data_IF_664216188825
#
_entry.id   IF_664216188825
#
_cell.length_a   1.000
_cell.length_b   1.000
_cell.length_c   1.000
_cell.angle_alpha   90.00
_cell.angle_beta   90.00
_cell.angle_gamma   90.00
#
_symmetry.space_group_name_H-M   'P 1'
#
loop_
_entity.id
_entity.type
_entity.pdbx_description
1 polymer ?
#
# COMPACT_ATOMS: atom_id res chain seq x y z
N UNK A 1 -15.29 -3.44 -10.72
CA UNK A 1 -13.91 -2.90 -10.99
C UNK A 1 -12.98 -3.96 -10.09
N UNK A 2 -12.23 -4.66 -10.13
CA UNK A 2 -11.96 -5.28 -9.24
C UNK A 2 -10.59 -4.24 -8.73
N UNK A 3 -10.83 -4.27 -7.21
CA UNK A 3 -9.41 -3.13 -6.37
C UNK A 3 -8.81 -4.37 -5.52
N UNK A 4 -7.79 -4.00 -4.97
CA UNK A 4 -6.87 -4.55 -3.93
C UNK A 4 -7.75 -3.99 -2.59
N UNK A 5 -8.78 -4.18 -2.44
CA UNK A 5 -9.66 -3.50 -0.98
C UNK A 5 -10.14 -4.56 -0.99
N UNK A 6 -10.55 -4.10 1.25
CA UNK A 6 -10.83 -5.01 1.62
C UNK A 6 -12.56 -3.92 1.88
N UNK A 7 -13.27 -4.84 1.65
CA UNK A 7 -14.89 -4.53 1.66
C UNK A 7 -15.46 -4.15 2.96
N UNK A 8 -14.66 -5.13 4.07
CA UNK A 8 -15.74 -5.65 4.90
C UNK A 8 -16.12 -4.07 6.10
N UNK A 9 -17.12 -4.52 6.47
CA UNK A 9 -18.31 -3.74 7.36
C UNK A 9 -18.45 -1.96 6.03
N UNK A 10 -18.45 -2.38 4.84
CA UNK A 10 -18.06 -1.38 4.18
C UNK A 10 -17.14 -0.34 4.56
N UNK A 11 -15.93 -0.50 4.96
CA UNK A 11 -15.02 0.15 4.94
C UNK A 11 -13.89 0.26 3.64
N UNK A 12 -13.81 -0.50 2.43
CA UNK A 12 -13.27 -0.45 1.58
C UNK A 12 -11.72 -0.02 1.93
N UNK A 13 -10.90 -0.87 2.34
CA UNK A 13 -9.50 -0.71 2.93
C UNK A 13 -8.72 -1.13 2.24
N UNK A 14 -7.52 0.11 1.72
CA UNK A 14 -6.16 -0.86 0.82
C UNK A 14 -5.48 -1.92 1.16
N UNK A 15 -5.59 -2.86 0.30
CA UNK A 15 -4.85 -4.22 0.51
C UNK A 15 -3.14 -4.68 -0.45
N UNK A 16 -2.35 -3.74 -0.84
CA UNK A 16 -1.72 -3.95 -1.28
C UNK A 16 -0.59 -5.36 -0.73
N UNK A 17 -0.41 -5.96 -1.70
CA UNK A 17 0.49 -7.05 -1.15
C UNK A 17 1.10 -8.17 -2.40
N UNK A 18 1.28 -9.16 -2.16
CA UNK A 18 1.71 -10.23 -3.24
C UNK A 18 -0.04 -11.29 -3.67
N UNK A 19 -0.02 -10.83 -4.98
CA UNK A 19 -1.38 -12.17 -5.42
C UNK A 19 -0.07 -13.52 -5.82
N UNK A 20 -1.05 -14.32 -4.42
CA UNK A 20 -0.41 -15.71 -4.81
C UNK A 20 -1.07 -16.22 -6.08
N UNK A 21 -2.16 -16.08 -6.04
CA UNK A 21 -3.39 -17.11 -7.68
C UNK A 21 -3.95 -15.95 -7.78
N UNK A 22 -3.99 -15.64 -9.50
CA UNK A 22 -4.85 -15.06 -10.30
C UNK A 22 -5.11 -15.77 -11.22
N UNK A 23 -6.51 -15.87 -11.40
CA UNK A 23 -7.15 -17.04 -12.48
C UNK A 23 -8.65 -16.11 -12.80
N UNK A 24 -8.45 -15.46 -14.14
CA UNK A 24 -9.62 -14.58 -14.05
C UNK A 24 -10.51 -15.53 -14.99
N UNK A 25 -12.08 -15.56 -14.89
CA UNK A 25 -13.32 -16.11 -15.64
C UNK A 25 -12.85 -15.92 -17.15
N UNK A 26 -13.52 -16.80 -17.86
CA UNK A 26 -13.49 -16.63 -19.07
C UNK A 26 -15.00 -17.06 -19.88
N UNK A 27 -15.11 -17.15 -21.21
CA UNK A 27 -15.73 -18.14 -21.73
C UNK A 27 -16.73 -16.39 -22.68
N UNK A 28 -18.10 -16.88 -23.19
CA UNK A 28 -19.12 -15.80 -23.59
C UNK A 28 -19.47 -14.69 -22.93
N UNK A 29 -19.02 -13.31 -23.71
CA UNK A 29 -19.60 -12.23 -23.17
C UNK A 29 -18.72 -12.09 -21.85
N UNK A 30 -17.71 -12.73 -21.63
CA UNK A 30 -16.62 -12.32 -20.36
C UNK A 30 -15.80 -11.52 -21.05
N UNK A 31 -14.87 -10.35 -20.09
CA UNK A 31 -13.51 -10.38 -20.84
C UNK A 31 -12.90 -9.28 -19.46
N UNK A 32 -11.32 -9.72 -19.60
CA UNK A 32 -11.15 -9.50 -18.24
C UNK A 32 -9.87 -8.61 -18.86
N UNK A 33 -9.59 -7.01 -18.55
CA UNK A 33 -8.25 -6.17 -18.83
C UNK A 33 -7.37 -6.12 -17.71
N UNK A 34 -6.58 -6.91 -17.26
CA UNK A 34 -5.73 -6.99 -16.14
C UNK A 34 -4.55 -6.40 -16.46
N UNK A 35 -3.67 -6.03 -14.97
CA UNK A 35 -2.31 -5.23 -15.12
C UNK A 35 -1.80 -6.54 -14.42
N UNK A 36 -1.77 -7.40 -14.49
CA UNK A 36 -0.93 -8.04 -13.38
C UNK A 36 -1.35 -9.60 -13.32
N UNK A 37 -0.55 -10.71 -13.16
CA UNK A 37 -0.52 -11.90 -12.59
C UNK A 37 -0.36 -12.64 -11.85
N UNK A 38 0.04 -14.08 -11.43
CA UNK A 38 0.11 -15.06 -10.25
C UNK A 38 1.43 -14.81 -10.09
N UNK A 39 1.91 -14.28 -8.62
CA UNK A 39 3.52 -14.14 -8.26
C UNK A 39 3.48 -12.20 -8.82
N UNK A 40 2.36 -11.75 -8.74
CA UNK A 40 3.37 -10.20 -8.79
C UNK A 40 2.67 -9.55 -7.46
N UNK A 41 3.20 -7.83 -7.14
CA UNK A 41 3.05 -7.62 -6.08
C UNK A 41 1.90 -6.69 -6.30
N UNK A 42 0.77 -5.79 -5.83
CA UNK A 42 0.10 -5.03 -5.75
C UNK A 42 0.76 -4.03 -5.09
N UNK A 43 1.18 -3.11 -5.86
CA UNK A 43 1.88 -2.39 -5.43
C UNK A 43 1.13 -0.91 -4.29
N UNK A 44 1.62 -0.23 -3.05
CA UNK A 44 1.07 0.78 -2.25
C UNK A 44 1.15 1.79 -3.15
N UNK A 45 1.97 2.42 -3.72
CA UNK A 45 2.23 3.39 -4.41
C UNK A 45 1.76 3.74 -5.70
N UNK A 46 0.63 2.98 -6.10
CA UNK A 46 -0.16 2.87 -7.53
C UNK A 46 -1.69 2.63 -7.13
N UNK A 47 -2.37 3.13 -8.24
CA UNK A 47 -3.87 2.56 -7.88
C UNK A 47 -4.01 0.96 -7.69
N UNK A 48 -4.58 1.00 -6.75
CA UNK A 48 -4.77 -0.31 -5.89
C UNK A 48 -6.04 -1.61 -7.41
N UNK A 49 -6.00 -0.79 -8.14
CA UNK A 49 -6.75 -1.33 -9.77
C UNK A 49 -5.95 -2.61 -10.06
N UNK A 50 -6.61 -3.86 -9.74
CA UNK A 50 -5.91 -5.44 -10.09
C UNK A 50 -6.66 -4.96 -11.72
N UNK A 51 -7.53 -4.69 -11.62
CA UNK A 51 -8.10 -5.12 -13.44
C UNK A 51 -9.46 -4.50 -13.52
N UNK A 52 -10.00 -4.92 -14.86
CA UNK A 52 -11.39 -4.45 -15.29
C UNK A 52 -12.65 -6.07 -15.34
N UNK A 53 -13.16 -6.19 -14.83
CA UNK A 53 -14.06 -7.56 -15.27
C UNK A 53 -15.64 -6.72 -16.21
N UNK A 54 -15.53 -7.34 -17.15
CA UNK A 54 -16.25 -6.59 -18.04
C UNK A 54 -17.19 -7.74 -18.80
N UNK A 55 -18.41 -7.74 -18.29
CA UNK A 55 -19.62 -8.68 -18.95
C UNK A 55 -20.51 -8.04 -19.74
N UNK A 56 -20.66 -8.67 -21.07
CA UNK A 56 -22.16 -8.24 -21.65
C UNK A 56 -23.08 -8.74 -22.03
N UNK A 57 -24.31 -8.28 -22.09
CA UNK A 57 -25.72 -9.19 -22.47
C UNK A 57 -26.59 -8.87 -23.12
N UNK A 58 -27.36 -9.46 -23.67
CA UNK A 58 -28.17 -9.17 -24.80
C UNK A 58 -29.21 -8.32 -24.02
N UNK A 59 -29.26 -8.22 -22.36
CA UNK A 59 -30.29 -7.46 -21.63
C UNK A 59 -29.20 -7.65 -20.47
N UNK A 60 -29.96 -6.29 -19.72
CA UNK A 60 -29.40 -6.29 -18.40
C UNK A 60 -29.26 -7.38 -17.16
N UNK A 61 -30.76 -7.92 -17.14
CA UNK A 61 -30.38 -9.62 -16.44
C UNK A 61 -29.51 -10.22 -17.02
N UNK A 62 -29.49 -10.55 -18.09
CA UNK A 62 -28.51 -11.49 -18.78
C UNK A 62 -27.09 -11.26 -18.40
N UNK A 63 -27.01 -9.86 -18.36
CA UNK A 63 -25.13 -9.45 -18.44
C UNK A 63 -25.06 -9.36 -16.79
N UNK A 64 -25.95 -9.13 -15.77
CA UNK A 64 -25.65 -9.12 -14.83
C UNK A 64 -25.34 -10.60 -14.08
N UNK A 65 -26.48 -11.91 -14.60
CA UNK A 65 -26.19 -12.87 -14.52
C UNK A 65 -24.85 -13.34 -14.93
N UNK A 66 -24.71 -13.12 -15.78
CA UNK A 66 -23.42 -13.40 -16.84
C UNK A 66 -21.96 -13.01 -15.88
N UNK A 67 -21.76 -11.82 -15.01
CA UNK A 67 -21.20 -10.90 -14.25
C UNK A 67 -20.87 -11.60 -12.74
N UNK A 68 -22.25 -12.34 -12.24
CA UNK A 68 -22.17 -12.87 -11.24
C UNK A 68 -21.45 -14.02 -11.48
N UNK A 69 -21.47 -14.80 -12.30
CA UNK A 69 -21.06 -15.97 -12.50
C UNK A 69 -19.47 -16.15 -12.21
N UNK A 70 -19.11 -14.89 -13.97
CA UNK A 70 -17.91 -14.59 -14.00
C UNK A 70 -17.22 -14.20 -12.14
N UNK A 71 -17.51 -13.26 -11.23
CA UNK A 71 -17.23 -13.11 -9.92
C UNK A 71 -17.43 -13.80 -9.32
N UNK A 72 -17.70 -15.15 -9.23
CA UNK A 72 -17.83 -16.51 -8.39
C UNK A 72 -16.97 -17.15 -9.33
N UNK A 73 -16.86 -17.42 -10.08
CA UNK A 73 -15.42 -17.97 -10.59
C UNK A 73 -13.93 -17.53 -10.80
N UNK A 74 -14.26 -16.47 -10.27
CA UNK A 74 -12.95 -15.07 -10.35
C UNK A 74 -11.89 -15.93 -9.14
N UNK A 75 -11.04 -16.35 -9.14
CA UNK A 75 -10.08 -16.12 -8.22
C UNK A 75 -8.98 -15.70 -7.87
N UNK A 76 -8.63 -14.96 -6.94
CA UNK A 76 -7.64 -14.25 -6.64
C UNK A 76 -7.08 -14.71 -5.02
N UNK A 77 -5.83 -14.79 -5.00
CA UNK A 77 -5.13 -15.05 -3.49
C UNK A 77 -4.46 -14.48 -2.81
N UNK A 78 -3.85 -14.07 -1.79
CA UNK A 78 -2.92 -13.47 -1.23
C UNK A 78 -3.61 -11.70 -0.91
N UNK A 79 -4.40 -10.91 -1.74
CA UNK A 79 -4.82 -10.34 -1.76
C UNK A 79 -6.45 -10.14 -1.02
N UNK A 80 -6.98 -9.02 -0.18
CA UNK A 80 -8.35 -8.44 -0.06
C UNK A 80 -9.00 -7.86 -1.55
N UNK A 81 -10.26 -8.38 -2.15
CA UNK A 81 -10.79 -7.75 -3.49
C UNK A 81 -11.43 -7.56 -3.05
N UNK A 82 -12.30 -6.33 -3.93
CA UNK A 82 -13.87 -5.92 -4.01
C UNK A 82 -14.93 -7.00 -4.30
N UNK A 83 -14.53 -8.14 -4.63
CA UNK A 83 -15.04 -8.91 -5.39
C UNK A 83 -16.75 -9.36 -4.98
N UNK A 84 -16.68 -9.72 -3.18
CA UNK A 84 -17.42 -9.54 -2.35
C UNK A 84 -18.31 -8.55 -2.46
N UNK A 85 -17.92 -7.46 -2.51
CA UNK A 85 -18.82 -6.21 -2.47
C UNK A 85 -19.40 -6.27 -3.79
N UNK A 86 -18.93 -6.16 -5.00
CA UNK A 86 -19.27 -6.26 -6.23
C UNK A 86 -20.63 -7.36 -6.14
N UNK A 87 -20.49 -8.74 -5.90
CA UNK A 87 -21.20 -10.05 -5.56
C UNK A 87 -22.67 -8.92 -4.84
N UNK A 88 -22.44 -8.50 -4.02
CA UNK A 88 -23.38 -8.27 -2.85
C UNK A 88 -24.27 -7.35 -3.70
N UNK A 89 -23.49 -5.86 -4.70
CA UNK A 89 -24.16 -5.20 -5.24
C UNK A 89 -25.38 -5.32 -6.07
N UNK A 90 -24.12 -6.12 -7.10
CA UNK A 90 -25.11 -7.20 -8.04
C UNK A 90 -26.18 -7.94 -7.81
N UNK A 91 -26.35 -8.54 -6.80
CA UNK A 91 -27.56 -9.44 -6.29
C UNK A 91 -29.11 -8.26 -5.34
N UNK A 92 -28.68 -7.31 -5.27
CA UNK A 92 -29.23 -6.22 -4.83
C UNK A 92 -30.92 -6.15 -5.82
N UNK A 93 -31.92 -6.07 -5.81
CA UNK A 93 -32.64 -5.72 -5.93
C UNK A 93 -32.74 -4.24 -6.92
N UNK A 94 -32.11 -3.20 -6.06
CA UNK A 94 -32.23 -1.81 -6.41
C UNK A 94 -31.30 -1.67 -7.41
N UNK A 95 -30.28 -2.28 -7.22
CA UNK A 95 -28.86 -2.73 -8.32
C UNK A 95 -29.78 -3.22 -9.43
N UNK A 96 -30.25 -4.01 -9.61
CA UNK A 96 -31.09 -5.08 -10.28
C UNK A 96 -32.20 -4.33 -11.19
N UNK A 97 -33.35 -3.50 -10.58
CA UNK A 97 -34.29 -2.96 -11.36
C UNK A 97 -34.06 -1.04 -11.41
N UNK A 98 -32.42 -1.08 -11.25
CA UNK A 98 -31.69 0.57 -11.32
C UNK A 98 -32.94 1.57 -10.36
N UNK A 99 -32.93 1.43 -9.49
CA UNK A 99 -33.61 1.93 -8.71
C UNK A 99 -32.58 2.54 -7.50
N UNK A 100 -31.37 3.06 -7.85
CA UNK A 100 -30.19 3.49 -7.10
C UNK A 100 -29.93 4.71 -7.37
N UNK A 101 -29.12 5.43 -6.31
CA UNK A 101 -28.43 7.03 -6.04
C UNK A 101 -27.19 6.84 -6.15
N UNK A 102 -26.31 7.87 -6.65
CA UNK A 102 -25.07 8.05 -6.14
C UNK A 102 -24.23 7.62 -4.73
N UNK A 103 -25.72 8.24 -3.83
CA UNK A 103 -24.92 7.37 -2.44
C UNK A 103 -25.63 6.48 -2.03
N UNK A 104 -26.53 5.42 -3.03
CA UNK A 104 -26.80 4.13 -2.25
C UNK A 104 -26.40 3.11 -1.79
N UNK A 105 -24.68 2.93 -1.83
CA UNK A 105 -23.64 2.41 -1.71
C UNK A 105 -23.47 2.84 0.61
N UNK A 106 -23.31 4.17 0.57
CA UNK A 106 -23.25 4.34 1.58
C UNK A 106 -24.35 4.14 2.34
N UNK A 107 -25.64 4.74 1.88
CA UNK A 107 -26.90 5.17 2.80
C UNK A 107 -27.89 3.84 2.84
N UNK A 108 -27.58 2.73 2.03
CA UNK A 108 -28.75 1.58 1.76
C UNK A 108 -27.73 0.26 1.97
N UNK A 109 -26.75 0.39 1.53
CA UNK A 109 -26.22 -1.41 0.88
C UNK A 109 -25.45 -1.94 2.34
N UNK A 110 -25.99 -2.84 2.82
CA UNK A 110 -25.26 -3.95 4.18
C UNK A 110 -24.28 -5.06 3.82
N UNK A 111 -23.57 -4.38 3.95
CA UNK A 111 -22.18 -4.90 3.77
C UNK A 111 -21.13 -5.45 5.19
N UNK A 112 -22.22 -5.75 6.39
CA UNK A 112 -21.64 -6.49 7.50
C UNK A 112 -21.55 -7.75 7.59
N UNK A 113 -22.32 -8.54 6.47
CA UNK A 113 -21.87 -9.84 6.43
C UNK A 113 -20.87 -10.27 5.11
N UNK A 114 -20.29 -9.18 4.49
CA UNK A 114 -19.35 -9.23 3.03
C UNK A 114 -17.77 -9.33 4.10
N UNK A 115 -17.28 -10.54 4.02
CA UNK A 115 -15.47 -11.01 4.81
C UNK A 115 -14.91 -11.08 2.96
N UNK A 116 -14.02 -10.13 2.87
CA UNK A 116 -12.87 -10.03 1.77
C UNK A 116 -11.97 -10.94 2.84
N UNK A 117 -11.48 -12.14 2.79
CA UNK A 117 -10.43 -12.90 4.08
C UNK A 117 -9.18 -12.30 2.81
N UNK A 118 -8.39 -11.91 3.25
CA UNK A 118 -6.83 -11.98 2.73
C UNK A 118 -6.62 -13.37 3.16
N UNK A 119 -6.23 -14.04 2.15
CA UNK A 119 -5.27 -15.00 2.89
C UNK A 119 -3.94 -14.84 2.72
N UNK A 120 -3.63 -14.40 4.47
CA UNK A 120 -2.24 -13.71 4.27
C UNK A 120 -1.34 -15.45 4.37
N UNK A 121 -1.03 -15.60 3.57
CA UNK A 121 0.56 -16.68 3.61
C UNK A 121 1.34 -15.88 3.93
N UNK A 122 0.89 -16.06 5.23
CA UNK A 122 1.88 -16.28 6.58
C UNK A 122 2.00 -17.90 6.82
N UNK A 123 1.95 -18.61 5.57
CA UNK A 123 2.13 -20.02 5.53
C UNK A 123 3.42 -20.71 6.18
N UNK A 124 4.62 -19.41 6.31
CA UNK A 124 5.81 -19.62 6.89
C UNK A 124 6.13 -18.69 7.82
N UNK A 125 4.63 -17.72 8.74
CA UNK A 125 5.28 -16.88 9.50
C UNK A 125 4.93 -17.63 10.95
N UNK A 126 6.43 -17.82 11.75
CA UNK A 126 6.13 -18.67 12.93
C UNK A 126 4.85 -17.71 13.90
N UNK A 127 4.14 -18.62 14.76
CA UNK A 127 2.95 -18.19 15.35
C UNK A 127 3.29 -17.18 16.59
N UNK A 128 2.87 -15.98 16.47
CA UNK A 128 2.93 -15.07 16.94
C UNK A 128 2.09 -14.94 18.59
N UNK A 129 2.98 -14.89 19.61
CA UNK A 129 2.27 -14.72 20.79
C UNK A 129 2.34 -13.44 21.33
N UNK A 130 1.00 -13.49 21.68
CA UNK A 130 0.97 -11.39 22.42
C UNK A 130 1.46 -11.92 23.95
N UNK A 131 2.29 -10.52 23.75
CA UNK A 131 2.79 -10.26 25.07
C UNK A 131 2.78 -8.58 25.92
N UNK A 132 1.99 -8.57 26.91
CA UNK A 132 1.89 -7.44 27.04
C UNK A 132 3.47 -6.80 27.89
N UNK A 133 4.21 -5.30 26.91
CA UNK A 133 5.61 -5.04 27.52
C UNK A 133 5.46 -3.49 27.57
N UNK A 134 5.69 -3.57 28.81
CA UNK A 134 6.39 -1.81 29.05
C UNK A 134 7.27 -0.83 27.83
N UNK A 135 6.70 0.04 27.49
CA UNK A 135 7.56 0.97 26.60
C UNK A 135 7.54 1.86 26.63
N UNK A 136 9.10 2.42 27.33
CA UNK A 136 9.48 4.08 27.46
C UNK A 136 9.59 4.57 26.37
N UNK A 137 8.20 5.62 26.12
CA UNK A 137 8.28 6.67 24.96
C UNK A 137 8.19 8.09 25.45
N UNK A 138 9.49 8.97 25.31
CA UNK A 138 9.84 10.43 25.84
C UNK A 138 10.12 10.27 27.40
N UNK A 139 10.48 9.35 27.80
CA UNK A 139 10.15 9.15 29.44
C UNK A 139 9.29 8.86 30.42
N UNK A 140 8.01 8.32 29.37
CA UNK A 140 6.72 8.08 29.72
C UNK A 140 6.74 6.62 29.05
N UNK A 141 6.19 5.69 30.46
CA UNK A 141 5.92 4.16 30.40
C UNK A 141 4.75 3.64 30.21
N UNK A 142 4.47 3.30 28.75
CA UNK A 142 3.41 2.85 28.22
C UNK A 142 3.19 1.17 28.47
N UNK A 143 2.21 0.52 28.77
CA UNK A 143 2.25 -1.02 28.59
C UNK A 143 1.41 -1.17 27.68
N UNK A 144 2.11 -1.78 26.87
CA UNK A 144 1.40 -2.29 24.85
C UNK A 144 1.30 -3.24 24.71
N UNK A 145 0.37 -3.87 24.27
CA UNK A 145 0.65 -5.89 23.69
C UNK A 145 1.04 -5.55 22.28
N UNK A 146 1.94 -6.33 22.36
CA UNK A 146 2.90 -6.57 21.02
C UNK A 146 3.06 -8.55 20.53
N UNK A 147 2.75 -8.29 19.72
CA UNK A 147 2.29 -9.43 18.87
C UNK A 147 3.85 -9.94 18.13
N UNK A 148 4.63 -11.20 19.02
CA UNK A 148 6.57 -11.29 18.57
C UNK A 148 6.37 -13.21 18.02
N UNK A 149 6.99 -13.33 17.08
CA UNK A 149 6.97 -14.44 16.92
C UNK A 149 7.56 -15.41 17.97
N UNK A 150 7.09 -17.16 18.24
CA UNK A 150 7.37 -17.83 19.10
C UNK A 150 8.89 -18.10 19.84
N UNK A 151 9.49 -18.40 18.29
CA UNK A 151 11.23 -17.84 18.37
C UNK A 151 11.07 -17.13 19.60
N UNK A 152 11.04 -16.35 19.28
CA UNK A 152 11.43 -14.91 20.15
C UNK A 152 10.91 -14.89 21.40
N UNK A 153 9.88 -15.90 21.77
CA UNK A 153 9.28 -15.47 23.39
C UNK A 153 10.43 -15.95 24.01
N UNK A 154 11.58 -16.86 23.60
CA UNK A 154 12.12 -17.20 24.83
C UNK A 154 13.29 -16.81 24.97
N UNK A 155 13.84 -15.53 24.07
CA UNK A 155 15.15 -14.81 23.83
C UNK A 155 15.65 -13.67 25.29
N UNK A 156 14.41 -13.29 25.56
CA UNK A 156 14.30 -11.86 26.65
C UNK A 156 14.60 -12.53 28.08
N UNK A 157 14.54 -13.21 28.51
CA UNK A 157 14.18 -13.69 30.08
C UNK A 157 16.01 -14.13 30.26
N UNK A 158 16.90 -14.62 29.80
CA UNK A 158 17.92 -14.84 30.30
C UNK A 158 19.24 -14.31 30.20
N UNK A 159 18.61 -13.18 31.38
CA UNK A 159 20.19 -11.92 31.95
C UNK A 159 21.35 -13.19 32.25
N UNK A 160 22.97 -13.48 32.46
CA UNK A 160 23.06 -14.31 33.42
C UNK A 160 23.39 -15.39 33.03
N UNK A 161 24.79 -15.71 32.67
CA UNK A 161 25.60 -17.38 33.13
C UNK A 161 25.51 -18.48 31.89
N UNK A 162 26.88 -18.22 31.78
CA UNK A 162 27.60 -19.71 30.98
C UNK A 162 27.43 -20.45 29.31
N UNK A 163 28.47 -20.34 29.40
CA UNK A 163 29.06 -20.73 27.77
C UNK A 163 28.64 -22.67 27.43
N UNK A 164 28.42 -22.72 26.00
CA UNK A 164 29.83 -23.18 25.14
C UNK A 164 29.18 -23.48 23.91
N UNK A 165 29.59 -23.63 22.44
CA UNK A 165 29.66 -24.74 21.44
C UNK A 165 29.65 -23.69 19.86
N UNK A 166 31.08 -23.67 19.96
CA UNK A 166 31.62 -23.91 18.02
C UNK A 166 31.15 -22.98 16.63
N UNK A 167 31.95 -22.08 16.96
CA UNK A 167 32.14 -21.15 15.33
C UNK A 167 32.74 -22.16 14.30
N UNK A 168 31.64 -21.61 12.90
CA UNK A 168 32.29 -21.33 11.88
C UNK A 168 32.34 -20.38 10.72
N UNK A 169 33.53 -20.01 10.25
CA UNK A 169 33.83 -18.56 10.00
C UNK A 169 33.29 -18.72 8.51
N UNK A 170 32.69 -17.20 8.58
CA UNK A 170 32.22 -16.60 6.62
C UNK A 170 33.07 -14.94 7.11
N UNK A 171 33.87 -14.98 5.81
CA UNK A 171 34.45 -13.67 5.96
C UNK A 171 33.48 -12.22 5.56
N UNK A 172 33.83 -11.43 6.51
CA UNK A 172 33.54 -10.26 6.59
C UNK A 172 33.95 -9.33 5.10
N UNK A 173 33.00 -8.46 5.12
CA UNK A 173 33.19 -7.24 4.29
C UNK A 173 32.48 -6.13 4.89
N UNK A 174 33.29 -4.75 5.30
CA UNK A 174 32.72 -3.57 5.12
C UNK A 174 31.75 -2.80 5.96
N UNK A 175 31.86 -2.59 7.16
CA UNK A 175 30.79 -2.11 8.08
C UNK A 175 30.40 -0.17 7.65
N UNK A 176 29.75 0.02 7.32
CA UNK A 176 28.98 1.52 7.27
C UNK A 176 27.70 1.08 8.56
N UNK A 177 28.40 1.67 9.68
CA UNK A 177 27.58 2.18 11.00
C UNK A 177 26.45 3.36 10.03
N UNK A 178 25.41 2.56 10.45
CA UNK A 178 24.32 3.22 10.88
C UNK A 178 24.45 4.38 11.99
N UNK A 179 24.95 5.56 11.79
CA UNK A 179 24.79 6.55 12.70
C UNK A 179 23.43 6.83 12.61
N UNK A 180 22.77 7.51 13.57
CA UNK A 180 22.10 8.72 13.83
C UNK A 180 22.67 9.53 13.70
N UNK A 181 21.84 10.43 12.34
CA UNK A 181 22.23 11.81 12.09
C UNK A 181 21.23 12.62 11.55
N UNK A 182 21.22 13.51 12.08
CA UNK A 182 20.34 14.92 11.63
C UNK A 182 19.86 15.20 10.53
N UNK A 183 18.96 15.27 9.57
CA UNK A 183 18.02 15.74 8.74
C UNK A 183 19.08 16.37 7.48
N UNK A 184 19.36 15.43 6.43
CA UNK A 184 20.47 16.02 5.76
C UNK A 184 20.39 17.30 4.77
N UNK A 185 19.42 17.90 5.06
CA UNK A 185 19.46 19.27 4.38
C UNK A 185 18.77 19.06 2.83
N UNK A 186 18.71 17.60 2.34
CA UNK A 186 18.94 17.44 1.27
C UNK A 186 17.05 16.70 1.39
N UNK A 187 16.29 17.73 0.50
CA UNK A 187 15.28 17.57 -0.15
C UNK A 187 15.19 16.41 -1.61
N UNK A 188 14.54 15.50 -1.33
CA UNK A 188 14.08 14.40 -2.13
C UNK A 188 13.02 13.86 -2.42
N UNK A 189 12.92 13.79 -3.70
CA UNK A 189 12.12 13.50 -4.44
C UNK A 189 11.26 12.15 -4.47
N UNK A 190 10.06 11.93 -3.80
CA UNK A 190 9.54 10.25 -3.90
C UNK A 190 9.50 9.14 -4.29
N UNK A 191 9.22 10.12 -5.97
CA UNK A 191 9.12 9.34 -7.08
C UNK A 191 9.71 9.99 -8.54
N UNK A 192 9.52 8.88 -9.40
CA UNK A 192 9.76 9.15 -10.84
C UNK A 192 8.88 10.40 -11.26
N UNK A 193 9.84 11.68 -11.64
CA UNK A 193 8.42 12.31 -12.62
C UNK A 193 9.33 13.57 -13.40
N UNK A 194 8.76 14.77 -13.93
CA UNK A 194 9.19 15.78 -14.46
C UNK A 194 9.36 17.04 -13.52
N UNK A 195 9.84 17.75 -13.55
CA UNK A 195 10.01 19.06 -12.91
C UNK A 195 9.12 20.07 -13.56
N UNK A 196 8.22 20.41 -13.14
CA UNK A 196 7.47 21.44 -13.76
C UNK A 196 7.59 23.11 -13.32
N UNK A 197 8.15 22.94 -12.19
CA UNK A 197 8.32 24.46 -11.19
C UNK A 197 9.33 23.96 -10.33
N UNK A 198 9.69 25.60 -10.07
CA UNK A 198 10.49 25.60 -8.68
C UNK A 198 9.85 26.58 -8.15
N UNK A 199 9.96 26.39 -7.14
CA UNK A 199 9.08 27.47 -6.00
C UNK A 199 9.84 28.40 -4.89
N UNK A 200 11.51 28.11 -5.34
CA UNK A 200 12.57 28.80 -4.45
C UNK A 200 13.67 28.85 -5.26
N UNK A 201 14.24 30.40 -4.49
CA UNK A 201 15.51 30.56 -4.47
C UNK A 201 16.54 30.31 -4.12
N UNK A 202 17.76 29.95 -4.91
CA UNK A 202 19.28 30.16 -4.17
C UNK A 202 19.26 31.31 -2.96
N UNK A 203 19.00 30.71 -1.29
CA UNK A 203 19.22 32.00 -0.41
C UNK A 203 18.09 32.40 0.17
N UNK A 204 17.24 31.76 -0.66
CA UNK A 204 15.94 31.84 0.31
C UNK A 204 15.65 31.12 2.01
N UNK A 205 15.12 31.91 2.66
CA UNK A 205 14.45 30.95 3.70
C UNK A 205 13.46 30.25 3.39
N UNK A 206 13.16 28.87 3.72
CA UNK A 206 12.19 28.09 3.99
C UNK A 206 11.50 27.48 5.09
N UNK A 207 10.37 27.43 5.24
CA UNK A 207 9.98 26.58 6.38
C UNK A 207 9.92 25.42 6.53
N UNK A 208 9.81 24.07 7.44
CA UNK A 208 8.96 22.88 7.40
C UNK A 208 8.24 23.17 6.75
N UNK A 209 7.76 22.02 5.44
CA UNK A 209 6.85 21.93 4.88
C UNK A 209 6.49 22.59 3.91
N UNK A 210 7.14 23.62 3.80
CA UNK A 210 7.16 24.99 3.01
C UNK A 210 7.18 24.28 1.37
N UNK A 211 6.29 24.30 -0.02
CA UNK A 211 6.61 23.67 -1.37
C UNK A 211 7.93 24.35 -1.95
N UNK A 212 9.02 22.98 -2.29
CA UNK A 212 10.07 23.93 -3.02
C UNK A 212 10.00 23.47 -4.47
N UNK A 213 9.62 22.23 -4.80
CA UNK A 213 9.70 22.33 -6.35
C UNK A 213 7.66 21.61 -6.59
N UNK A 214 7.58 21.46 -7.83
CA UNK A 214 6.47 21.06 -8.14
C UNK A 214 6.45 19.58 -9.15
N UNK A 215 6.42 18.27 -8.92
CA UNK A 215 6.90 17.64 -9.54
C UNK A 215 5.95 16.69 -10.38
N UNK A 216 5.80 16.74 -11.80
CA UNK A 216 4.47 15.78 -12.47
C UNK A 216 4.85 14.22 -12.48
N UNK A 217 4.23 13.48 -12.19
CA UNK A 217 3.74 12.17 -12.06
C UNK A 217 2.43 11.43 -12.11
N UNK A 218 2.54 10.52 -13.62
CA UNK A 218 1.38 10.41 -13.92
C UNK A 218 0.09 11.11 -13.95
N UNK A 219 0.97 12.33 -14.88
CA UNK A 219 -0.26 13.17 -15.17
C UNK A 219 -1.56 14.13 -14.28
N UNK A 220 -0.59 13.69 -12.77
CA UNK A 220 -0.80 14.59 -11.61
C UNK A 220 0.47 15.52 -10.75
N UNK A 221 0.37 16.93 -10.62
CA UNK A 221 0.86 17.64 -9.93
C UNK A 221 1.43 17.23 -8.80
N UNK A 222 2.40 17.01 -8.52
CA UNK A 222 2.73 16.19 -6.41
C UNK A 222 3.51 17.81 -6.08
N UNK A 223 3.55 18.71 -5.31
CA UNK A 223 3.67 19.23 -4.54
C UNK A 223 5.39 18.72 -3.40
N UNK A 224 6.49 18.85 -3.54
CA UNK A 224 7.49 18.00 -2.57
C UNK A 224 7.54 19.24 -1.61
N UNK A 225 7.59 19.52 -0.53
CA UNK A 225 8.25 20.08 0.77
C UNK A 225 9.22 19.63 1.36
N UNK A 226 9.79 21.28 1.55
CA UNK A 226 10.75 20.84 2.29
C UNK A 226 10.64 20.05 4.29
N UNK A 227 11.74 19.17 4.01
CA UNK A 227 11.63 18.20 5.56
C UNK A 227 12.16 19.40 6.55
N UNK A 228 12.66 20.75 6.59
CA UNK A 228 13.42 21.44 7.45
C UNK A 228 13.02 23.06 6.97
N UNK A 229 13.15 23.55 8.02
CA UNK A 229 13.36 25.19 8.14
C UNK A 229 14.87 25.46 7.56
N UNK A 230 14.79 26.27 6.96
CA UNK A 230 16.61 26.88 6.97
C UNK A 230 16.65 27.62 5.66
N UNK A 231 17.87 27.61 4.99
CA UNK A 231 18.10 28.45 3.69
C UNK A 231 18.92 27.50 3.08
N UNK A 232 17.86 27.93 1.29
CA UNK A 232 18.25 27.00 0.13
C UNK A 232 19.47 26.93 -0.20
N UNK A 233 20.53 26.06 0.14
CA UNK A 233 21.77 26.48 -0.29
C UNK A 233 21.80 25.83 -1.92
N UNK A 234 21.56 25.22 -2.53
CA UNK A 234 21.69 24.75 -3.63
C UNK A 234 20.63 24.26 -4.25
N UNK A 235 20.02 24.39 -5.32
CA UNK A 235 19.42 23.35 -6.32
C UNK A 235 19.51 23.51 -7.52
N UNK A 236 19.62 21.68 -7.36
CA UNK A 236 20.38 20.79 -8.73
C UNK A 236 19.63 20.60 -9.91
N UNK A 237 18.58 21.39 -9.92
CA UNK A 237 17.42 20.61 -10.84
C UNK A 237 16.62 21.96 -11.41
N UNK A 238 16.38 21.91 -12.93
CA UNK A 238 15.64 22.73 -13.67
C UNK A 238 14.16 22.54 -14.16
N UNK A 239 13.72 23.54 -14.49
CA UNK A 239 12.04 23.05 -15.12
C UNK A 239 12.41 22.49 -16.61
N UNK A 240 11.29 21.20 -16.34
CA UNK A 240 12.11 20.42 -17.61
C UNK A 240 12.55 18.96 -17.57
N UNK A 241 13.26 18.72 -16.25
CA UNK A 241 14.16 18.20 -15.94
C UNK A 241 13.53 16.54 -15.38
N UNK A 242 13.89 15.67 -15.81
CA UNK A 242 13.74 14.00 -15.45
C UNK A 242 13.88 13.83 -14.34
N UNK A 243 13.79 13.31 -12.95
CA UNK A 243 14.52 13.16 -11.97
C UNK A 243 13.71 11.64 -11.45
N UNK A 244 14.61 10.67 -10.98
CA UNK A 244 14.03 9.46 -10.64
C UNK A 244 13.59 9.33 -8.76
N UNK A 245 13.22 8.14 -8.09
CA UNK A 245 12.96 8.15 -6.97
C UNK A 245 14.64 8.51 -6.51
N UNK A 246 14.38 9.06 -4.86
CA UNK A 246 15.39 9.35 -4.28
C UNK A 246 16.22 10.58 -4.57
N UNK A 247 16.29 11.23 -6.10
CA UNK A 247 16.97 11.83 -6.63
C UNK A 247 17.00 13.92 -5.43
N UNK A 248 17.95 13.57 -5.29
CA UNK A 248 18.50 15.11 -4.25
C UNK A 248 17.75 16.27 -5.25
N UNK A 249 17.10 17.38 -5.19
CA UNK A 249 16.51 18.29 -5.78
C UNK A 249 16.94 19.62 -5.18
N UNK A 250 16.68 19.67 -3.92
CA UNK A 250 17.48 20.61 -3.32
C UNK A 250 18.05 20.41 -2.01
N UNK A 251 18.96 21.28 -1.68
CA UNK A 251 19.60 21.59 -0.15
C UNK A 251 19.65 22.43 0.52
N UNK A 252 18.76 22.54 1.73
CA UNK A 252 18.80 23.28 2.66
C UNK A 252 19.77 23.46 3.93
N UNK A 253 20.14 24.51 4.24
CA UNK A 253 21.12 24.51 5.16
C UNK A 253 20.12 25.23 6.70
#
# INVERSE_FOLDING_TARGET
RINAENPAEGKFLPSPGDISTLVPPAGFGTRWDGGYESGDTVSQYYDNLVGKLICWGEDRPTAIARTLRALREFRIEGIATTIPADIAILEHPDFADATHSTKWVEDTLDLTGVSATPITTDADAEPKVQRDVDVEVNGKRFAVKVFVPQSQAGAVVAGAGAASGAAKPRRGSGGGSGAAGGGSGAVSVPMQGTIVKILVEVGQQVEAGATVCVLEAMKMENNIAAEKAGTVKEIKVSAGDSVGAGDVVVVIE
#
